data_IF_114749837275
#
_entry.id   IF_114749837275
#
_cell.length_a   1.000
_cell.length_b   1.000
_cell.length_c   1.000
_cell.angle_alpha   90.00
_cell.angle_beta   90.00
_cell.angle_gamma   90.00
#
_symmetry.space_group_name_H-M   'P 1'
#
loop_
_entity.id
_entity.type
_entity.pdbx_description
1 polymer ?
#
# COMPACT_ATOMS: atom_id res chain seq x y z
N UNK A 1 45.67 -37.39 -32.11
CA UNK A 1 45.68 -35.63 -32.38
C UNK A 1 44.82 -35.78 -33.59
N UNK A 2 44.85 -36.11 -34.95
CA UNK A 2 43.99 -35.83 -36.11
C UNK A 2 42.18 -36.43 -36.51
N UNK A 3 42.39 -37.20 -34.55
CA UNK A 3 41.08 -38.00 -34.87
C UNK A 3 40.30 -37.00 -33.51
N UNK A 4 41.03 -36.26 -32.95
CA UNK A 4 40.10 -35.31 -32.26
C UNK A 4 39.93 -34.11 -32.34
N UNK A 5 40.42 -33.50 -33.15
CA UNK A 5 40.48 -32.47 -34.82
C UNK A 5 39.36 -32.59 -35.19
N UNK A 6 38.76 -33.71 -35.97
CA UNK A 6 37.86 -33.87 -36.59
C UNK A 6 36.64 -34.15 -36.15
N UNK A 7 36.65 -34.78 -34.74
CA UNK A 7 35.43 -34.55 -33.81
C UNK A 7 35.24 -33.10 -33.30
N UNK A 8 35.93 -31.98 -33.05
CA UNK A 8 35.70 -30.94 -32.53
C UNK A 8 35.36 -30.33 -33.88
N UNK A 9 35.88 -30.54 -35.12
CA UNK A 9 35.28 -30.06 -36.42
C UNK A 9 33.80 -30.41 -36.55
N UNK A 10 33.35 -31.77 -36.32
CA UNK A 10 32.26 -32.20 -36.67
C UNK A 10 31.12 -31.85 -35.61
N UNK A 11 31.54 -31.18 -34.57
CA UNK A 11 30.75 -30.61 -33.52
C UNK A 11 30.30 -29.38 -33.44
N UNK A 12 31.17 -28.59 -34.01
CA UNK A 12 31.01 -26.89 -34.79
C UNK A 12 30.42 -26.73 -35.54
N UNK A 13 30.84 -27.96 -36.27
CA UNK A 13 29.54 -27.49 -37.65
C UNK A 13 27.78 -28.09 -37.09
N UNK A 14 27.77 -29.15 -36.25
CA UNK A 14 26.35 -29.11 -35.86
C UNK A 14 26.04 -28.54 -35.18
N UNK A 15 26.58 -27.67 -34.17
CA UNK A 15 26.40 -26.83 -33.63
C UNK A 15 25.92 -25.43 -34.10
N UNK A 16 26.51 -25.26 -35.25
CA UNK A 16 26.02 -24.16 -36.40
C UNK A 16 24.37 -24.17 -37.04
N UNK A 17 24.50 -25.50 -37.11
CA UNK A 17 23.13 -25.90 -37.69
C UNK A 17 21.96 -25.82 -37.34
N UNK A 18 22.25 -26.40 -35.42
CA UNK A 18 20.85 -26.02 -34.48
C UNK A 18 21.01 -24.74 -34.12
N UNK A 19 21.90 -23.78 -34.09
CA UNK A 19 22.07 -22.52 -33.61
C UNK A 19 21.26 -21.60 -34.39
N UNK A 20 20.82 -21.74 -35.93
CA UNK A 20 19.97 -21.03 -36.63
C UNK A 20 18.45 -20.82 -36.58
N UNK A 21 18.42 -21.93 -36.07
CA UNK A 21 16.69 -22.23 -35.57
C UNK A 21 15.80 -22.16 -33.87
N UNK A 22 16.37 -21.44 -33.43
CA UNK A 22 16.03 -20.83 -32.34
C UNK A 22 15.25 -19.65 -31.81
N UNK A 23 15.36 -18.39 -33.14
CA UNK A 23 14.66 -17.55 -32.95
C UNK A 23 14.02 -17.76 -35.09
N UNK A 24 12.44 -18.26 -34.78
CA UNK A 24 12.46 -17.96 -35.79
C UNK A 24 10.86 -16.82 -34.91
N UNK A 25 12.06 -15.36 -35.30
CA UNK A 25 10.94 -13.91 -35.36
C UNK A 25 10.50 -14.14 -36.54
N UNK A 26 9.16 -14.43 -36.47
CA UNK A 26 8.06 -14.44 -37.46
C UNK A 26 8.10 -12.53 -37.33
N UNK A 27 8.55 -12.01 -37.93
CA UNK A 27 8.74 -10.32 -38.57
C UNK A 27 7.22 -10.61 -39.30
N UNK A 28 6.45 -10.78 -39.30
CA UNK A 28 5.58 -10.34 -40.04
C UNK A 28 5.32 -8.93 -39.62
N UNK A 29 5.71 -8.17 -40.70
CA UNK A 29 5.12 -6.74 -40.98
C UNK A 29 4.07 -6.58 -40.01
N UNK A 30 3.77 -5.53 -39.24
CA UNK A 30 2.56 -5.16 -38.20
C UNK A 30 2.21 -4.50 -39.57
N UNK A 31 0.91 -4.86 -39.81
CA UNK A 31 -0.12 -4.38 -41.37
C UNK A 31 -0.45 -2.64 -40.93
N UNK A 32 -0.55 -2.36 -39.78
CA UNK A 32 -0.43 -1.40 -39.20
C UNK A 32 0.32 0.07 -38.54
N UNK A 33 0.98 0.61 -39.68
CA UNK A 33 2.50 1.56 -38.64
C UNK A 33 1.95 2.32 -37.36
N UNK A 34 2.43 2.28 -36.56
CA UNK A 34 2.37 2.73 -35.23
C UNK A 34 1.41 4.48 -35.55
N UNK A 35 2.05 4.90 -36.28
CA UNK A 35 1.55 6.31 -36.73
C UNK A 35 0.05 6.47 -37.08
N UNK A 36 -0.43 5.95 -38.13
CA UNK A 36 -1.28 5.29 -38.51
C UNK A 36 -2.50 4.62 -37.40
N UNK A 37 -2.26 3.79 -36.55
CA UNK A 37 -2.62 3.48 -35.29
C UNK A 37 -3.30 4.53 -34.09
N UNK A 38 -2.19 5.41 -34.31
CA UNK A 38 -2.42 6.27 -33.07
C UNK A 38 -3.11 7.62 -34.29
N UNK A 39 -3.47 8.03 -35.08
CA UNK A 39 -4.75 9.26 -36.25
C UNK A 39 -5.99 8.22 -36.10
N UNK A 40 -5.78 6.86 -35.98
CA UNK A 40 -7.59 6.29 -35.91
C UNK A 40 -7.83 6.07 -34.08
N UNK A 41 -6.51 5.91 -33.10
CA UNK A 41 -6.98 6.38 -32.07
C UNK A 41 -7.72 7.71 -31.27
N UNK A 42 -6.87 8.74 -32.31
CA UNK A 42 -7.53 10.31 -32.01
C UNK A 42 -8.43 10.64 -32.81
N UNK A 43 -8.64 10.07 -34.16
CA UNK A 43 -10.07 10.63 -34.64
C UNK A 43 -11.27 9.54 -33.78
N UNK A 44 -11.48 8.26 -33.84
CA UNK A 44 -12.61 7.36 -33.37
C UNK A 44 -12.54 7.88 -32.08
N UNK A 45 -11.52 8.31 -30.98
CA UNK A 45 -11.82 8.83 -29.71
C UNK A 45 -12.68 9.82 -29.18
N UNK A 46 -12.74 11.18 -30.82
CA UNK A 46 -13.20 12.41 -30.60
C UNK A 46 -14.69 11.77 -30.47
N UNK A 47 -15.01 11.24 -31.80
CA UNK A 47 -15.84 11.27 -32.31
C UNK A 47 -16.69 10.16 -30.99
N UNK A 48 -16.58 8.97 -30.86
CA UNK A 48 -16.60 7.96 -29.75
C UNK A 48 -17.31 8.86 -28.37
N UNK A 49 -16.21 9.90 -27.91
CA UNK A 49 -16.26 10.66 -26.43
C UNK A 49 -17.75 11.75 -26.65
N UNK A 50 -18.00 11.94 -28.26
CA UNK A 50 -18.73 13.06 -28.34
C UNK A 50 -20.36 12.34 -28.20
N UNK A 51 -20.24 10.94 -28.36
CA UNK A 51 -21.85 9.93 -28.33
C UNK A 51 -21.86 9.37 -27.19
N UNK A 52 -20.64 8.97 -26.44
CA UNK A 52 -20.53 9.01 -25.44
C UNK A 52 -20.52 7.40 -25.53
N UNK A 53 -20.03 6.64 -26.47
CA UNK A 53 -19.35 5.61 -26.40
C UNK A 53 -18.17 4.80 -25.76
N UNK A 54 -17.82 4.73 -24.84
CA UNK A 54 -16.52 4.40 -23.84
C UNK A 54 -16.22 3.21 -24.37
N UNK A 55 -17.19 2.59 -24.32
CA UNK A 55 -16.44 0.81 -25.28
C UNK A 55 -15.66 0.86 -26.16
N UNK A 56 -16.10 1.61 -27.53
CA UNK A 56 -15.40 2.13 -28.28
C UNK A 56 -13.89 2.26 -28.17
N UNK A 57 -13.55 3.17 -27.48
CA UNK A 57 -12.50 3.80 -27.28
C UNK A 57 -11.46 2.71 -26.75
N UNK A 58 -12.51 2.17 -25.29
CA UNK A 58 -11.72 0.53 -24.70
C UNK A 58 -10.97 -0.15 -25.46
N UNK A 59 -11.59 -0.54 -26.69
CA UNK A 59 -11.01 -1.44 -27.54
C UNK A 59 -9.97 -1.09 -28.38
N UNK A 60 -9.40 0.05 -27.93
CA UNK A 60 -7.21 0.67 -28.28
C UNK A 60 -6.51 -0.02 -27.12
N UNK A 61 -6.97 -0.60 -26.10
CA UNK A 61 -6.63 -0.98 -24.64
C UNK A 61 -6.21 -2.53 -24.35
N UNK A 62 -5.26 -2.72 -23.89
CA UNK A 62 -5.09 -4.33 -24.05
C UNK A 62 -6.10 -4.64 -22.02
N UNK A 63 -6.60 -6.01 -22.07
CA UNK A 63 -7.23 -6.12 -20.97
C UNK A 63 -6.23 -6.54 -19.83
N UNK A 64 -4.83 -6.10 -19.91
CA UNK A 64 -3.77 -6.06 -18.80
C UNK A 64 -3.35 -4.86 -18.75
N UNK A 65 -4.36 -3.39 -19.14
CA UNK A 65 -3.85 -2.38 -19.30
C UNK A 65 -3.08 -2.18 -17.44
N UNK A 66 -2.25 -1.32 -17.76
CA UNK A 66 -1.51 -0.74 -16.17
C UNK A 66 -0.55 0.36 -16.22
N UNK A 67 -1.05 1.48 -15.78
CA UNK A 67 -0.30 2.71 -15.92
C UNK A 67 -0.04 3.59 -14.69
N UNK A 68 1.15 3.64 -14.32
CA UNK A 68 1.44 4.21 -12.81
C UNK A 68 -0.01 3.87 -11.93
N UNK A 69 -0.36 2.94 -12.38
CA UNK A 69 -1.23 1.81 -10.75
C UNK A 69 -2.97 1.87 -12.03
N UNK A 70 -3.40 2.90 -12.85
CA UNK A 70 -4.59 2.93 -13.18
C UNK A 70 -4.49 2.13 -14.44
N UNK A 71 -5.49 0.77 -14.08
CA UNK A 71 -6.14 0.15 -14.74
C UNK A 71 -6.95 0.64 -15.74
N UNK A 72 -7.21 -0.22 -16.72
CA UNK A 72 -8.48 -0.21 -17.64
C UNK A 72 -9.36 0.47 -17.30
N UNK A 73 -9.87 -0.31 -16.20
CA UNK A 73 -11.71 0.36 -15.69
C UNK A 73 -11.13 1.89 -15.24
N UNK A 74 -10.25 1.93 -14.78
CA UNK A 74 -9.77 3.75 -14.17
C UNK A 74 -9.56 4.70 -15.66
N UNK A 75 -9.02 4.06 -16.85
CA UNK A 75 -9.22 4.83 -17.81
C UNK A 75 -10.81 4.73 -18.66
N UNK A 76 -11.56 3.63 -18.47
CA UNK A 76 -12.85 3.53 -18.84
C UNK A 76 -13.48 5.36 -17.46
N UNK A 77 -13.52 4.90 -16.96
CA UNK A 77 -13.84 6.03 -15.51
C UNK A 77 -13.28 7.39 -16.49
N UNK A 78 -12.23 7.35 -16.36
CA UNK A 78 -11.25 9.13 -17.51
C UNK A 78 -11.99 9.27 -18.54
N UNK A 79 -12.28 8.38 -19.11
CA UNK A 79 -13.21 8.65 -20.62
C UNK A 79 -14.25 9.47 -20.53
N UNK A 80 -15.40 8.14 -19.42
CA UNK A 80 -16.57 8.79 -19.00
C UNK A 80 -16.88 10.04 -18.09
N UNK A 81 -15.72 10.82 -17.30
CA UNK A 81 -15.60 12.22 -17.17
C UNK A 81 -15.22 12.86 -17.96
N UNK A 82 -14.63 12.94 -18.69
CA UNK A 82 -14.05 13.63 -19.99
C UNK A 82 -15.72 13.90 -20.78
N UNK A 83 -16.49 12.69 -21.26
CA UNK A 83 -17.59 12.84 -22.06
C UNK A 83 -18.55 13.59 -21.74
N UNK A 84 -19.18 12.86 -20.18
CA UNK A 84 -19.97 13.85 -19.20
C UNK A 84 -19.83 15.31 -19.15
N UNK A 85 -18.64 15.73 -18.54
CA UNK A 85 -17.98 17.35 -19.00
C UNK A 85 -18.23 17.52 -19.92
N UNK A 86 -17.96 16.85 -21.37
CA UNK A 86 -18.08 17.54 -22.49
C UNK A 86 -19.45 18.41 -23.02
N UNK A 87 -19.22 19.96 -23.28
CA UNK A 87 -20.50 20.55 -23.91
C UNK A 87 -20.40 20.39 -25.42
N UNK A 88 -19.30 20.86 -26.47
CA UNK A 88 -19.05 21.03 -27.87
C UNK A 88 -18.65 20.70 -28.25
N UNK A 89 -17.20 20.37 -27.65
CA UNK A 89 -15.81 20.22 -28.55
C UNK A 89 -14.85 19.54 -27.92
N UNK A 90 -13.87 18.60 -28.21
CA UNK A 90 -12.82 18.25 -27.67
C UNK A 90 -11.65 18.09 -28.82
N UNK A 91 -10.66 18.36 -28.17
CA UNK A 91 -9.04 18.18 -28.92
C UNK A 91 -8.42 17.34 -28.51
N UNK A 92 -7.60 16.72 -29.25
CA UNK A 92 -6.41 15.62 -28.93
C UNK A 92 -5.34 15.79 -30.04
N UNK A 93 -4.16 16.20 -29.18
CA UNK A 93 -3.01 16.33 -29.02
C UNK A 93 -2.36 14.81 -29.01
N UNK A 94 -1.48 14.74 -30.10
CA UNK A 94 -0.53 13.04 -30.11
C UNK A 94 0.24 13.69 -30.28
N UNK A 95 1.33 13.74 -29.39
CA UNK A 95 3.04 13.23 -29.63
C UNK A 95 3.81 11.84 -29.32
N UNK A 96 4.04 11.76 -30.44
CA UNK A 96 5.18 10.33 -30.44
C UNK A 96 6.56 10.72 -29.68
N UNK A 97 6.91 10.28 -28.67
CA UNK A 97 8.10 10.56 -27.45
C UNK A 97 9.07 9.61 -28.18
N UNK A 98 8.42 8.21 -28.26
CA UNK A 98 10.05 6.90 -28.61
C UNK A 98 8.98 6.19 -29.68
N UNK A 99 9.27 6.46 -30.92
CA UNK A 99 9.24 5.03 -31.81
C UNK A 99 9.32 3.76 -31.38
N UNK A 100 10.35 3.73 -30.68
CA UNK A 100 11.32 2.39 -30.66
C UNK A 100 10.35 1.96 -29.07
N UNK A 101 9.96 2.44 -28.83
CA UNK A 101 9.23 1.55 -27.33
C UNK A 101 7.87 1.73 -27.63
N UNK A 102 7.39 2.70 -28.54
CA UNK A 102 6.19 3.07 -29.05
C UNK A 102 5.26 3.71 -27.89
N UNK A 103 6.47 4.75 -27.38
CA UNK A 103 5.58 5.50 -25.99
C UNK A 103 4.89 6.78 -26.78
N UNK A 104 3.91 6.89 -26.31
CA UNK A 104 2.79 8.63 -26.63
C UNK A 104 2.57 9.12 -25.68
N UNK A 105 2.56 10.58 -26.12
CA UNK A 105 1.70 11.22 -25.33
C UNK A 105 0.52 11.87 -25.38
N UNK A 106 -0.66 11.37 -25.01
CA UNK A 106 -2.13 12.04 -26.04
C UNK A 106 -2.95 13.06 -24.92
N UNK A 107 -3.07 14.29 -25.40
CA UNK A 107 -3.76 15.55 -24.59
C UNK A 107 -5.07 15.54 -25.07
N UNK A 108 -5.94 15.41 -23.70
CA UNK A 108 -7.81 15.83 -24.26
C UNK A 108 -7.72 17.35 -23.95
N UNK A 109 -8.12 18.61 -24.44
CA UNK A 109 -8.31 19.93 -24.27
C UNK A 109 -9.92 19.79 -24.55
N UNK A 110 -10.67 20.55 -23.79
CA UNK A 110 -12.03 21.03 -23.76
C UNK A 110 -12.16 22.20 -22.80
N UNK A 111 -11.56 23.37 -23.75
CA UNK A 111 -11.60 25.29 -23.69
C UNK A 111 -12.86 25.16 -22.31
N UNK A 112 -14.25 25.05 -22.93
CA UNK A 112 -15.30 25.95 -22.63
C UNK A 112 -15.08 24.51 -21.04
N UNK A 113 -15.07 23.44 -21.06
CA UNK A 113 -15.34 22.36 -19.51
C UNK A 113 -14.33 22.45 -18.90
N UNK A 114 -13.27 22.97 -19.16
CA UNK A 114 -12.15 23.22 -18.04
C UNK A 114 -11.21 21.74 -17.61
N UNK A 115 -11.41 20.96 -19.49
CA UNK A 115 -10.84 19.91 -19.10
C UNK A 115 -9.27 20.01 -20.13
N UNK A 116 -8.28 19.45 -19.31
CA UNK A 116 -6.98 19.90 -19.72
C UNK A 116 -6.20 18.68 -18.90
N UNK A 117 -6.02 17.27 -19.83
CA UNK A 117 -5.52 16.11 -18.97
C UNK A 117 -4.53 15.59 -20.27
N UNK A 118 -3.50 15.20 -19.70
CA UNK A 118 -2.29 14.38 -20.66
C UNK A 118 -2.44 12.93 -20.01
N UNK A 119 -2.07 11.99 -21.08
CA UNK A 119 -2.11 10.77 -20.46
C UNK A 119 -0.66 10.31 -21.08
N UNK A 120 0.52 9.68 -20.57
CA UNK A 120 1.55 9.22 -21.46
C UNK A 120 1.36 7.58 -21.18
N UNK A 121 1.41 7.33 -22.50
CA UNK A 121 1.14 5.45 -22.65
C UNK A 121 2.01 5.12 -23.39
N UNK A 122 2.51 3.74 -23.34
CA UNK A 122 3.07 2.57 -24.05
C UNK A 122 2.52 1.41 -24.93
N UNK A 123 2.63 1.36 -26.05
CA UNK A 123 2.07 0.53 -27.16
C UNK A 123 2.41 -0.77 -27.08
N UNK A 124 1.75 -2.09 -27.16
CA UNK A 124 2.32 -3.51 -27.27
C UNK A 124 1.70 -3.62 -28.87
N UNK A 125 3.18 -4.22 -29.72
CA UNK A 125 2.62 -4.47 -31.32
C UNK A 125 1.37 -6.28 -31.21
N UNK A 126 0.43 -5.93 -31.48
CA UNK A 126 -0.67 -6.78 -31.89
C UNK A 126 -0.37 -7.43 -33.59
N UNK A 127 -0.96 -8.92 -33.75
CA UNK A 127 -1.00 -9.21 -35.17
C UNK A 127 -1.05 -8.38 -36.00
N UNK A 128 -2.43 -7.65 -36.26
CA UNK A 128 -2.55 -6.46 -37.03
C UNK A 128 -2.45 -4.93 -36.60
N UNK A 129 -2.39 -4.67 -35.32
CA UNK A 129 -2.51 -3.09 -34.94
C UNK A 129 -1.76 -3.27 -33.51
N UNK A 130 -2.20 -2.65 -32.89
CA UNK A 130 -1.19 -1.98 -31.40
C UNK A 130 -2.14 -2.20 -30.28
N UNK A 131 -2.05 -2.15 -29.03
CA UNK A 131 -2.86 -1.64 -28.11
C UNK A 131 -2.02 -1.18 -26.93
N UNK A 132 -2.64 0.06 -26.21
CA UNK A 132 -2.05 0.66 -24.89
C UNK A 132 -1.77 -0.48 -24.19
N UNK A 133 -1.20 -0.36 -23.61
CA UNK A 133 -0.47 -1.10 -22.49
C UNK A 133 -0.15 -0.67 -20.75
N UNK A 134 -0.03 1.09 -21.10
CA UNK A 134 0.37 1.35 -20.34
C UNK A 134 1.93 1.12 -20.20
N UNK A 135 2.53 2.03 -18.86
CA UNK A 135 4.38 1.63 -18.54
C UNK A 135 3.94 0.77 -17.67
N UNK A 136 3.04 0.04 -17.26
CA UNK A 136 3.13 -1.69 -16.20
C UNK A 136 3.68 -1.89 -14.98
N UNK A 137 3.80 0.42 -15.06
CA UNK A 137 3.83 0.51 -13.46
C UNK A 137 2.89 0.35 -12.15
N UNK A 138 2.61 -0.79 -10.91
CA UNK A 138 1.77 -1.33 -10.60
C UNK A 138 1.19 0.60 -9.26
N UNK A 139 0.15 0.48 -9.23
CA UNK A 139 0.08 1.65 -8.09
C UNK A 139 1.19 2.01 -6.75
N UNK A 140 1.49 2.93 -6.21
CA UNK A 140 2.11 3.19 -5.01
C UNK A 140 0.91 2.78 -4.29
N UNK A 141 1.27 1.78 -3.81
CA UNK A 141 0.61 1.88 -2.07
C UNK A 141 1.52 2.39 -0.80
N UNK A 142 1.19 3.49 -0.33
CA UNK A 142 1.53 3.51 0.49
C UNK A 142 1.45 3.35 1.95
N UNK A 143 2.12 3.24 2.94
CA UNK A 143 2.11 2.64 3.81
C UNK A 143 0.83 3.28 5.17
N UNK A 144 0.14 2.42 5.79
CA UNK A 144 -0.35 3.37 6.50
C UNK A 144 0.37 3.39 7.62
N UNK A 145 -0.27 4.31 8.75
CA UNK A 145 0.95 5.07 9.88
C UNK A 145 0.31 4.44 10.85
N UNK A 146 1.01 3.57 11.91
CA UNK A 146 0.72 3.29 13.51
C UNK A 146 1.24 4.52 14.29
N UNK A 147 0.63 5.13 15.72
CA UNK A 147 1.17 5.76 16.08
C UNK A 147 0.45 4.82 17.91
N UNK A 148 1.89 4.28 18.70
CA UNK A 148 1.73 3.26 20.13
C UNK A 148 1.92 4.49 20.80
N UNK A 149 0.75 5.08 22.32
CA UNK A 149 1.18 6.20 22.88
C UNK A 149 1.08 5.19 24.67
N UNK A 150 1.97 6.08 25.29
CA UNK A 150 1.78 5.72 26.60
C UNK A 150 0.92 6.59 27.13
N UNK A 151 -0.47 6.52 28.10
CA UNK A 151 -0.94 7.22 28.49
C UNK A 151 -1.37 6.61 29.72
N UNK A 152 -2.11 7.15 30.86
CA UNK A 152 -2.83 7.24 32.00
C UNK A 152 -4.38 7.96 32.60
N UNK A 153 -5.12 7.09 33.06
CA UNK A 153 -6.15 7.89 33.52
C UNK A 153 -6.36 8.91 34.63
N UNK A 154 -4.86 9.17 35.60
CA UNK A 154 -4.72 10.13 36.64
C UNK A 154 -4.01 11.30 35.91
N UNK A 155 -3.59 11.19 34.37
CA UNK A 155 -2.24 11.88 33.78
C UNK A 155 -3.32 13.16 33.12
N UNK A 156 -2.54 14.57 34.16
CA UNK A 156 -3.38 16.12 33.66
C UNK A 156 -3.28 16.21 32.30
N UNK A 157 -2.01 16.48 31.85
CA UNK A 157 -1.48 16.24 29.96
C UNK A 157 -1.89 15.38 29.04
N UNK A 158 -2.17 13.89 30.05
CA UNK A 158 -2.29 12.98 28.32
C UNK A 158 -3.45 13.32 27.66
N UNK A 159 -4.81 14.01 28.23
CA UNK A 159 -5.98 14.26 27.43
C UNK A 159 -5.16 14.74 26.14
N UNK A 160 -4.07 15.96 26.22
CA UNK A 160 -3.73 16.59 24.92
C UNK A 160 -3.51 15.64 23.91
N UNK A 161 -2.81 14.45 23.97
CA UNK A 161 -2.48 13.52 23.01
C UNK A 161 -3.08 12.83 23.03
N UNK A 162 -4.09 12.47 23.25
CA UNK A 162 -5.46 11.38 23.10
C UNK A 162 -6.52 12.23 21.93
N UNK A 163 -6.48 13.59 22.32
CA UNK A 163 -7.46 14.57 21.51
C UNK A 163 -6.71 14.70 20.23
N UNK A 164 -5.38 14.89 20.30
CA UNK A 164 -5.40 15.22 18.92
C UNK A 164 -4.92 14.45 18.31
N UNK A 165 -4.80 12.56 18.19
CA UNK A 165 -4.59 11.47 18.06
C UNK A 165 -6.55 11.06 16.88
N UNK A 166 -7.08 11.55 18.68
CA UNK A 166 -8.33 11.34 18.19
C UNK A 166 -9.22 12.02 16.96
N UNK A 167 -8.53 13.32 16.94
CA UNK A 167 -8.89 14.53 15.82
C UNK A 167 -7.98 14.25 14.34
N UNK A 168 -6.61 13.30 14.63
CA UNK A 168 -5.98 13.11 13.35
C UNK A 168 -6.72 11.56 12.84
N UNK A 169 -7.18 10.38 13.35
CA UNK A 169 -7.95 9.98 12.91
C UNK A 169 -9.19 10.29 12.26
N UNK A 170 -9.99 11.37 13.10
CA UNK A 170 -11.09 11.55 12.07
C UNK A 170 -10.55 11.99 10.77
N UNK A 171 -9.46 13.09 10.69
CA UNK A 171 -8.91 13.45 9.14
C UNK A 171 -8.70 12.26 8.75
N UNK A 172 -7.72 11.68 8.62
CA UNK A 172 -7.30 10.60 7.72
C UNK A 172 -7.46 9.33 7.61
N UNK A 173 -8.41 9.18 8.11
CA UNK A 173 -9.52 7.91 8.06
C UNK A 173 -8.18 6.66 8.45
N UNK A 174 -8.07 5.68 7.19
CA UNK A 174 -7.67 4.46 6.98
C UNK A 174 -6.39 4.40 6.61
N UNK A 175 -6.04 5.70 6.53
CA UNK A 175 -4.23 6.00 6.38
C UNK A 175 -3.66 6.10 7.83
N UNK A 176 -4.11 6.28 9.19
CA UNK A 176 -3.78 6.54 10.01
C UNK A 176 -4.33 5.63 11.12
N UNK A 177 -3.76 4.97 12.25
CA UNK A 177 -4.26 4.12 13.36
C UNK A 177 -3.53 4.89 14.60
N UNK A 178 -3.90 4.29 15.23
CA UNK A 178 -3.23 4.93 17.17
C UNK A 178 -3.82 3.47 17.97
N UNK A 179 -2.78 3.38 19.02
CA UNK A 179 -2.94 2.54 20.48
C UNK A 179 -2.69 3.07 21.67
N UNK A 180 -3.31 2.90 22.30
CA UNK A 180 -2.72 3.59 24.20
C UNK A 180 -2.74 2.28 25.24
N UNK A 181 -1.09 2.20 25.79
CA UNK A 181 -0.85 1.79 26.86
C UNK A 181 -1.40 2.38 27.67
N UNK A 182 -1.82 1.89 28.83
CA UNK A 182 -2.07 2.22 29.72
C UNK A 182 -1.05 1.81 30.91
N UNK A 183 -0.61 3.39 31.46
CA UNK A 183 0.86 2.76 32.48
C UNK A 183 -0.15 2.98 34.19
N UNK A 184 -0.07 2.10 35.19
CA UNK A 184 0.07 2.05 36.32
C UNK A 184 -1.54 2.66 37.00
N UNK A 185 -2.46 2.19 36.09
CA UNK A 185 -3.81 2.46 36.32
C UNK A 185 -4.80 1.31 36.15
N UNK A 186 -6.01 1.66 36.42
CA UNK A 186 -6.60 0.22 36.02
C UNK A 186 -6.94 -0.63 34.63
N UNK A 187 -6.84 0.41 33.94
CA UNK A 187 -6.17 -0.89 32.18
C UNK A 187 -5.07 -0.81 32.31
N UNK A 188 -4.10 -0.95 32.87
CA UNK A 188 -2.59 -1.30 32.66
C UNK A 188 -3.19 -2.65 33.04
N UNK A 189 -2.28 -3.38 31.52
CA UNK A 189 -2.49 -4.56 31.47
C UNK A 189 -0.81 -5.35 31.36
N UNK A 190 -0.16 -4.88 32.22
CA UNK A 190 1.31 -5.33 32.29
C UNK A 190 1.90 -4.30 31.15
N UNK A 191 2.29 -3.20 30.83
CA UNK A 191 2.81 -2.84 30.31
C UNK A 191 4.29 -2.54 29.72
N UNK A 192 4.77 -2.61 30.74
CA UNK A 192 6.23 -2.18 31.11
C UNK A 192 7.21 -2.72 30.10
N UNK A 193 7.27 -3.83 29.24
CA UNK A 193 7.99 -4.23 28.09
C UNK A 193 7.77 -2.98 26.97
N UNK A 194 7.31 -2.44 26.86
CA UNK A 194 6.92 -1.78 25.93
C UNK A 194 7.43 -0.47 26.32
N UNK A 195 6.92 0.05 27.37
CA UNK A 195 7.12 1.57 27.96
C UNK A 195 8.99 0.93 28.13
N UNK A 196 9.65 -0.12 28.67
CA UNK A 196 11.14 -0.02 28.62
C UNK A 196 11.74 0.03 27.27
N UNK A 197 10.93 -0.68 26.42
CA UNK A 197 11.82 -1.03 25.20
C UNK A 197 11.99 0.67 24.58
N UNK A 198 10.79 1.39 24.08
CA UNK A 198 11.20 2.63 24.11
C UNK A 198 11.69 3.54 24.72
N UNK A 199 12.10 3.66 26.00
CA UNK A 199 12.36 4.57 26.98
C UNK A 199 11.08 5.63 27.13
N UNK A 200 10.34 5.27 27.94
CA UNK A 200 8.69 5.97 27.82
C UNK A 200 8.75 6.00 29.53
N UNK A 201 9.50 6.31 30.19
CA UNK A 201 9.61 6.47 31.31
C UNK A 201 8.55 7.08 32.11
N UNK A 202 7.71 8.05 31.20
CA UNK A 202 6.12 8.85 31.96
C UNK A 202 5.04 9.02 30.75
N UNK A 203 4.20 9.20 31.22
CA UNK A 203 3.04 9.95 30.28
C UNK A 203 2.43 11.29 30.00
N UNK A 204 1.97 11.51 29.03
CA UNK A 204 2.08 10.51 27.81
C UNK A 204 3.01 11.33 26.86
N UNK A 205 3.73 9.81 26.29
CA UNK A 205 4.89 10.00 25.44
C UNK A 205 4.37 8.71 24.12
N UNK A 206 4.37 9.57 22.59
CA UNK A 206 3.84 8.71 21.54
C UNK A 206 5.36 8.41 20.92
N UNK A 207 5.11 7.13 20.14
CA UNK A 207 6.06 6.74 19.05
C UNK A 207 5.16 6.48 17.95
N UNK A 208 5.60 7.56 17.02
CA UNK A 208 5.36 7.14 15.66
C UNK A 208 6.14 6.29 14.56
N UNK A 209 5.12 5.35 14.00
CA UNK A 209 6.06 3.84 13.41
C UNK A 209 7.23 3.46 13.89
N UNK A 210 7.08 3.39 15.04
CA UNK A 210 8.29 2.95 15.91
C UNK A 210 9.84 3.44 15.64
N UNK A 211 9.63 5.05 15.22
CA UNK A 211 11.00 5.60 14.87
C UNK A 211 11.12 6.97 15.50
N UNK A 212 9.54 7.90 15.31
CA UNK A 212 9.63 9.39 15.87
C UNK A 212 9.44 9.18 16.94
N UNK A 213 10.15 9.72 17.82
CA UNK A 213 9.34 10.15 19.88
C UNK A 213 9.01 11.20 20.52
N UNK A 214 8.32 11.76 20.20
CA UNK A 214 7.13 13.05 20.55
C UNK A 214 6.86 12.92 22.36
N UNK A 215 7.39 13.69 23.05
CA UNK A 215 6.84 13.67 24.88
C UNK A 215 6.71 14.39 25.28
N UNK A 216 5.04 14.28 26.19
CA UNK A 216 4.47 15.42 26.34
C UNK A 216 3.53 15.92 25.58
N UNK A 217 2.59 16.31 26.31
CA UNK A 217 1.34 17.07 25.73
C UNK A 217 0.87 18.59 26.39
N UNK A 218 0.19 18.96 25.50
CA UNK A 218 0.18 20.51 25.14
C UNK A 218 -0.82 21.20 24.36
N UNK A 219 -0.98 22.54 24.00
CA UNK A 219 -1.46 23.08 23.13
C UNK A 219 -1.18 22.89 21.26
N UNK A 220 0.11 22.43 21.49
CA UNK A 220 0.97 22.48 20.18
C UNK A 220 0.99 21.14 19.70
N UNK A 221 0.66 20.50 20.56
CA UNK A 221 0.51 18.85 20.08
C UNK A 221 -0.02 18.16 18.81
N UNK A 222 -1.44 18.39 18.60
CA UNK A 222 -1.78 18.18 17.20
C UNK A 222 -1.31 19.19 16.32
N UNK A 223 -0.10 20.11 16.33
CA UNK A 223 0.55 20.74 15.19
C UNK A 223 1.85 19.48 14.99
N UNK A 224 2.48 19.30 16.40
CA UNK A 224 3.41 18.12 16.43
C UNK A 224 2.99 16.71 15.63
N UNK A 225 2.38 16.51 16.27
CA UNK A 225 1.60 14.86 15.21
C UNK A 225 1.24 15.23 13.95
N UNK A 226 0.56 16.03 13.76
CA UNK A 226 0.10 16.34 12.45
C UNK A 226 1.32 16.68 11.09
N UNK A 227 1.84 17.32 11.69
CA UNK A 227 3.60 17.38 11.01
C UNK A 227 4.45 16.24 10.70
N UNK A 228 4.40 15.16 11.97
CA UNK A 228 5.25 14.16 11.77
C UNK A 228 4.34 13.42 10.63
N UNK A 229 3.02 12.55 11.03
CA UNK A 229 1.95 11.95 10.34
C UNK A 229 2.49 12.03 8.49
N UNK A 230 2.25 13.77 8.21
CA UNK A 230 2.62 14.07 7.11
C UNK A 230 3.43 13.31 5.83
N UNK A 231 4.51 13.12 7.08
CA UNK A 231 6.11 12.83 6.57
C UNK A 231 6.65 11.68 6.30
N UNK A 232 4.91 10.49 7.01
CA UNK A 232 4.82 9.51 6.86
C UNK A 232 4.61 8.78 6.01
N UNK A 233 3.34 9.60 5.68
CA UNK A 233 2.44 9.17 4.84
C UNK A 233 2.68 9.26 3.19
N UNK A 234 3.69 10.05 2.69
CA UNK A 234 4.17 10.12 2.02
C UNK A 234 5.44 8.55 1.12
N UNK A 235 5.38 7.65 2.31
CA UNK A 235 6.37 6.76 2.36
C UNK A 235 5.81 5.54 1.87
N UNK A 236 6.12 4.94 0.67
CA UNK A 236 5.69 3.63 -0.24
C UNK A 236 5.69 2.45 1.01
N UNK A 237 4.36 2.11 0.93
CA UNK A 237 4.60 0.53 1.63
C UNK A 237 5.51 -0.48 1.39
N UNK A 238 5.81 -1.29 2.07
CA UNK A 238 7.19 -2.34 1.62
C UNK A 238 6.59 -3.45 2.02
N UNK A 239 5.43 -3.46 2.77
CA UNK A 239 5.07 -4.87 3.11
C UNK A 239 2.90 -4.10 2.96
N UNK A 240 1.94 -5.50 2.57
CA UNK A 240 0.74 -5.31 3.05
C UNK A 240 0.45 -6.29 3.58
N UNK A 241 -0.81 -6.26 4.51
CA UNK A 241 -1.00 -7.57 5.55
C UNK A 241 -2.35 -7.58 5.26
N UNK A 242 -2.63 -8.88 4.76
CA UNK A 242 -3.83 -9.47 3.44
C UNK A 242 -4.86 -10.55 4.07
N UNK A 243 -5.43 -11.22 3.30
CA UNK A 243 -6.35 -12.66 3.78
C UNK A 243 -6.49 -12.58 5.60
N UNK A 244 -6.48 -11.79 5.74
CA UNK A 244 -7.09 -12.12 7.21
C UNK A 244 -8.32 -13.10 8.03
N UNK A 245 -7.85 -14.37 8.47
CA UNK A 245 -8.95 -15.00 9.30
C UNK A 245 -8.53 -15.17 10.66
N UNK A 246 -9.29 -15.67 11.30
CA UNK A 246 -9.39 -16.35 12.89
C UNK A 246 -10.13 -16.76 12.93
N UNK A 247 -9.88 -17.92 13.80
CA UNK A 247 -10.38 -18.92 15.05
C UNK A 247 -10.60 -18.02 16.57
N UNK A 248 -12.26 -18.33 17.30
CA UNK A 248 -12.20 -17.69 18.30
C UNK A 248 -12.59 -18.61 19.48
N UNK A 249 -11.78 -18.96 20.44
CA UNK A 249 -12.19 -19.72 21.84
C UNK A 249 -11.33 -18.60 23.25
N UNK A 250 -10.55 -19.45 24.02
CA UNK A 250 -10.47 -19.09 25.38
C UNK A 250 -8.79 -18.29 24.62
N UNK A 251 -8.24 -18.54 23.25
CA UNK A 251 -7.28 -17.90 22.42
C UNK A 251 -7.91 -17.51 21.13
N UNK A 252 -7.32 -16.40 20.79
CA UNK A 252 -8.04 -15.84 19.18
C UNK A 252 -6.46 -16.82 18.10
N UNK A 253 -6.65 -17.31 17.60
CA UNK A 253 -6.00 -18.11 16.52
C UNK A 253 -6.04 -17.47 14.78
N UNK A 254 -5.16 -16.53 14.57
CA UNK A 254 -5.09 -15.60 13.25
C UNK A 254 -4.01 -16.34 12.17
N UNK A 255 -4.35 -15.82 11.15
CA UNK A 255 -3.68 -16.25 9.94
C UNK A 255 -3.41 -14.91 9.12
N UNK A 256 -2.86 -14.31 8.25
CA UNK A 256 -2.55 -12.88 7.15
C UNK A 256 -1.49 -13.75 6.41
N UNK A 257 -1.88 -13.30 5.06
CA UNK A 257 -0.60 -13.30 4.05
C UNK A 257 0.11 -12.05 4.17
N UNK A 258 1.28 -12.08 3.56
CA UNK A 258 2.24 -10.66 3.82
C UNK A 258 2.92 -10.22 2.24
N UNK A 259 2.24 -9.80 1.49
CA UNK A 259 2.77 -9.17 0.49
C UNK A 259 3.83 -8.58 0.71
N UNK A 260 5.18 -8.66 0.04
CA UNK A 260 6.28 -7.63 0.01
C UNK A 260 7.02 -7.30 -0.85
N UNK A 261 7.27 -6.18 -0.88
CA UNK A 261 8.21 -5.67 -1.74
C UNK A 261 9.69 -6.57 -1.26
N UNK A 262 10.95 -6.49 -2.32
CA UNK A 262 12.09 -6.94 -2.30
C UNK A 262 13.52 -5.75 -1.57
N UNK A 263 12.66 -4.78 -1.25
CA UNK A 263 13.62 -4.18 -0.23
C UNK A 263 13.00 -4.12 1.21
N UNK A 264 12.27 -4.93 1.49
CA UNK A 264 11.65 -5.21 2.59
C UNK A 264 12.74 -5.84 3.86
N UNK A 265 13.36 -5.19 4.90
CA UNK A 265 14.27 -5.82 5.63
C UNK A 265 14.05 -7.01 6.26
N UNK A 266 14.24 -8.08 6.11
CA UNK A 266 13.56 -9.20 7.10
C UNK A 266 13.95 -9.40 8.52
N UNK A 267 15.49 -9.07 8.27
CA UNK A 267 16.14 -9.47 9.48
C UNK A 267 15.58 -8.73 10.85
N UNK A 268 15.10 -9.33 12.39
CA UNK A 268 14.75 -9.30 13.20
C UNK A 268 13.23 -8.69 13.16
N UNK A 269 12.47 -9.35 11.98
CA UNK A 269 11.02 -8.80 11.74
C UNK A 269 10.07 -9.66 12.65
N UNK A 270 9.25 -9.04 13.44
CA UNK A 270 7.84 -9.52 13.81
C UNK A 270 6.32 -8.56 13.51
N UNK A 271 5.72 -9.58 13.42
CA UNK A 271 4.37 -9.30 13.45
C UNK A 271 3.83 -9.21 15.11
N UNK A 272 3.75 -8.39 15.10
CA UNK A 272 2.99 -7.62 16.14
C UNK A 272 1.63 -7.01 16.16
N UNK A 273 0.35 -8.10 17.14
CA UNK A 273 -0.99 -7.25 17.38
C UNK A 273 -1.26 -7.02 18.48
N UNK A 274 -2.67 -6.00 19.03
CA UNK A 274 -3.43 -5.81 19.98
C UNK A 274 -4.70 -6.06 19.36
N UNK A 275 -5.13 -6.65 20.88
CA UNK A 275 -6.82 -6.19 21.04
C UNK A 275 -6.75 -4.86 21.32
N UNK A 276 -7.95 -4.12 20.91
CA UNK A 276 -7.84 -2.70 21.41
C UNK A 276 -9.47 -2.52 21.99
N UNK A 277 -10.01 -1.89 22.70
CA UNK A 277 -11.19 -1.38 23.66
C UNK A 277 -11.65 -0.06 22.54
N UNK A 278 -12.37 0.01 21.45
CA UNK A 278 -12.38 1.36 21.00
C UNK A 278 -12.71 2.09 21.70
N UNK A 279 -13.98 2.12 22.71
CA UNK A 279 -14.09 3.17 23.81
C UNK A 279 -14.43 2.73 24.96
N UNK A 280 -13.59 3.38 26.08
CA UNK A 280 -13.75 2.38 27.28
C UNK A 280 -14.90 2.56 28.49
N UNK A 281 -15.63 2.05 28.96
CA UNK A 281 -15.97 2.42 30.22
C UNK A 281 -15.03 3.03 31.21
N UNK A 282 -14.23 3.19 31.46
CA UNK A 282 -13.00 4.42 31.88
C UNK A 282 -12.73 4.88 31.68
N UNK A 283 -13.28 6.73 32.40
CA UNK A 283 -13.07 7.82 32.03
C UNK A 283 -11.68 8.32 32.36
N UNK A 284 -10.94 9.34 31.77
CA UNK A 284 -9.58 9.66 32.03
C UNK A 284 -9.77 10.82 32.74
N UNK A 285 -8.43 11.37 32.55
CA UNK A 285 -8.66 12.86 34.14
C UNK A 285 -9.49 14.07 33.32
N UNK A 286 -9.98 14.11 32.56
CA UNK A 286 -10.85 15.25 31.74
C UNK A 286 -12.49 14.55 32.54
N UNK A 287 -12.70 13.48 32.62
CA UNK A 287 -13.97 12.60 32.69
C UNK A 287 -14.36 12.07 31.59
N UNK A 288 -13.74 12.52 30.22
CA UNK A 288 -14.16 11.62 29.25
C UNK A 288 -13.39 9.81 29.41
N UNK A 289 -14.47 9.03 28.34
CA UNK A 289 -13.87 7.88 28.22
C UNK A 289 -12.57 7.43 27.87
N UNK A 290 -11.61 6.40 28.24
CA UNK A 290 -10.45 6.30 27.00
C UNK A 290 -10.97 5.34 25.67
N UNK A 291 -10.16 5.80 25.05
CA UNK A 291 -10.27 5.34 23.82
C UNK A 291 -9.46 4.70 23.51
N UNK A 292 -9.41 3.73 22.44
CA UNK A 292 -7.99 2.98 22.19
C UNK A 292 -7.15 2.07 22.70
N UNK A 293 -8.02 1.40 23.71
CA UNK A 293 -7.05 1.43 24.87
C UNK A 293 -6.58 -0.20 24.57
N UNK A 294 -5.43 -0.29 24.65
CA UNK A 294 -4.90 -1.80 24.40
C UNK A 294 -5.28 -2.72 25.52
N UNK A 295 -5.99 -4.12 25.78
CA UNK A 295 -6.78 -5.10 26.31
C UNK A 295 -5.77 -6.36 26.04
N UNK A 296 -5.33 -6.71 25.03
CA UNK A 296 -4.44 -7.64 25.12
C UNK A 296 -3.38 -7.58 23.65
N UNK A 297 -2.01 -7.97 23.92
CA UNK A 297 -1.08 -7.86 23.18
C UNK A 297 -0.07 -8.96 22.77
N UNK A 298 0.42 -9.22 21.81
CA UNK A 298 1.60 -10.42 21.57
C UNK A 298 2.26 -10.09 20.30
N UNK A 299 3.38 -10.61 20.12
CA UNK A 299 4.28 -10.68 18.76
C UNK A 299 4.56 -11.75 18.55
N UNK A 300 4.59 -12.35 17.17
CA UNK A 300 5.91 -13.52 16.37
C UNK A 300 7.15 -12.78 15.98
N UNK A 301 7.59 -13.70 15.66
CA UNK A 301 9.24 -13.71 15.42
C UNK A 301 8.93 -14.33 13.73
N UNK A 302 9.21 -13.96 12.68
CA UNK A 302 8.64 -13.90 11.47
C UNK A 302 9.75 -13.97 10.46
N UNK A 303 10.85 -13.38 10.83
CA UNK A 303 12.51 -13.29 9.92
C UNK A 303 12.35 -14.39 9.19
N UNK A 304 12.29 -15.95 10.03
CA UNK A 304 12.51 -16.94 9.07
C UNK A 304 11.56 -17.75 8.89
N UNK A 305 9.93 -17.00 9.36
CA UNK A 305 8.98 -17.73 7.83
C UNK A 305 9.00 -17.71 6.64
N UNK A 306 8.70 -18.61 6.16
CA UNK A 306 8.31 -18.35 4.40
C UNK A 306 6.99 -17.27 4.07
N UNK A 307 7.36 -16.24 4.03
CA UNK A 307 6.00 -15.08 3.77
C UNK A 307 5.29 -15.67 2.63
N UNK A 308 5.87 -16.40 1.63
CA UNK A 308 4.58 -16.52 0.68
C UNK A 308 3.49 -17.98 1.15
N UNK A 309 3.81 -17.92 2.49
CA UNK A 309 3.10 -19.02 3.21
C UNK A 309 2.32 -18.02 4.12
N UNK A 310 0.72 -18.46 4.46
CA UNK A 310 0.23 -16.88 5.87
C UNK A 310 0.73 -17.31 6.91
N UNK A 311 0.80 -16.84 7.60
CA UNK A 311 1.68 -16.46 8.83
C UNK A 311 0.88 -16.37 9.93
N UNK A 312 1.18 -17.90 10.49
CA UNK A 312 -0.23 -17.85 11.47
C UNK A 312 0.02 -17.23 12.84
N UNK A 313 -1.04 -16.75 14.02
CA UNK A 313 -0.24 -15.98 15.47
C UNK A 313 -1.21 -16.54 16.34
N UNK A 314 -1.36 -16.66 17.15
CA UNK A 314 -2.01 -16.56 18.72
C UNK A 314 -1.93 -15.57 19.54
N UNK A 315 -3.14 -15.21 20.35
CA UNK A 315 -3.03 -13.99 21.12
C UNK A 315 -4.08 -14.82 22.22
N UNK A 316 -3.45 -14.52 23.59
CA UNK A 316 -4.27 -14.85 24.75
C UNK A 316 -5.44 -14.35 24.68
N UNK A 317 -6.44 -14.06 25.31
CA UNK A 317 -7.66 -13.20 25.14
C UNK A 317 -8.11 -12.81 26.60
N UNK A 318 -8.55 -12.04 27.02
CA UNK A 318 -8.55 -11.27 28.15
C UNK A 318 -9.96 -11.92 29.08
N UNK A 319 -10.12 -12.34 30.04
CA UNK A 319 -11.24 -12.64 30.42
C UNK A 319 -13.07 -12.22 30.12
N UNK A 320 -12.75 -10.90 29.84
CA UNK A 320 -13.89 -9.84 30.09
C UNK A 320 -13.30 -9.34 28.19
N UNK A 321 -14.03 -9.88 27.19
CA UNK A 321 -13.76 -8.80 26.12
C UNK A 321 -15.14 -8.05 25.72
N UNK A 322 -14.71 -6.73 25.50
CA UNK A 322 -15.85 -5.96 25.36
C UNK A 322 -16.87 -5.88 23.90
N UNK A 323 -17.94 -5.62 24.02
CA UNK A 323 -18.72 -5.60 22.19
C UNK A 323 -17.91 -4.54 21.47
N UNK A 324 -17.20 -3.81 21.46
CA UNK A 324 -16.57 -2.62 20.96
C UNK A 324 -14.99 -3.06 20.00
N UNK A 325 -14.46 -4.00 20.05
CA UNK A 325 -12.72 -4.46 20.17
C UNK A 325 -12.90 -4.57 18.36
N UNK A 326 -11.40 -4.18 18.56
CA UNK A 326 -10.75 -4.18 16.96
C UNK A 326 -9.23 -4.89 17.55
N UNK A 327 -8.87 -5.82 16.50
CA UNK A 327 -7.33 -5.95 16.28
C UNK A 327 -7.10 -5.29 15.29
N UNK A 328 -5.44 -5.09 15.76
CA UNK A 328 -4.47 -4.14 14.78
C UNK A 328 -3.26 -5.34 14.54
N UNK A 329 -3.00 -5.58 13.17
CA UNK A 329 -1.66 -5.88 13.27
C UNK A 329 -0.83 -5.11 12.45
N UNK A 330 0.11 -5.32 13.32
CA UNK A 330 1.89 -4.73 12.08
C UNK A 330 2.84 -5.25 12.37
N UNK A 331 3.23 -4.93 11.07
CA UNK A 331 4.79 -5.59 10.72
C UNK A 331 5.87 -4.35 11.48
N UNK A 332 6.89 -5.10 11.92
CA UNK A 332 7.79 -4.02 12.49
C UNK A 332 9.45 -4.72 12.81
N UNK A 333 10.13 -4.22 12.36
CA UNK A 333 11.57 -4.56 13.18
C UNK A 333 11.76 -4.09 14.51
N UNK A 334 12.62 -4.83 14.99
CA UNK A 334 13.05 -4.62 16.19
C UNK A 334 14.00 -5.60 16.62
N UNK A 335 15.04 -4.38 17.17
CA UNK A 335 16.44 -4.33 17.32
C UNK A 335 16.61 -4.64 19.14
N UNK A 336 17.39 -5.28 19.80
CA UNK A 336 17.92 -4.95 21.19
C UNK A 336 19.01 -4.92 21.81
N UNK A 337 19.81 -3.58 21.80
CA UNK A 337 19.03 -2.58 22.67
C UNK A 337 17.94 -2.08 20.84
N UNK A 338 17.01 -1.08 21.22
CA UNK A 338 16.43 -0.49 20.68
C UNK A 338 16.88 0.66 19.82
N UNK A 339 16.46 0.89 18.43
CA UNK A 339 17.30 1.79 18.11
C UNK A 339 16.27 2.52 16.74
N UNK A 340 15.97 3.61 16.69
CA UNK A 340 15.42 4.16 15.97
C UNK A 340 15.37 4.24 14.58
N UNK A 341 16.54 4.54 14.04
CA UNK A 341 16.53 4.29 12.52
C UNK A 341 16.45 3.02 11.82
N UNK A 342 16.14 1.49 13.05
CA UNK A 342 15.88 0.38 12.32
C UNK A 342 14.76 -0.15 12.67
N UNK A 343 14.05 0.20 14.00
CA UNK A 343 12.56 -0.74 14.55
C UNK A 343 11.75 0.02 13.83
N UNK A 344 11.44 -0.39 12.53
CA UNK A 344 10.42 0.53 12.02
C UNK A 344 9.34 -0.35 11.68
N UNK A 345 8.24 0.00 11.71
CA UNK A 345 6.77 -0.26 11.43
C UNK A 345 7.05 0.21 10.07
N UNK A 346 6.05 -1.10 9.07
CA UNK A 346 6.47 -1.25 7.73
C UNK A 346 4.45 -0.74 7.05
N UNK A 347 3.89 -1.26 7.96
CA UNK A 347 2.56 -1.24 7.69
C UNK A 347 1.79 -1.61 8.91
N UNK A 348 0.10 -1.15 8.54
CA UNK A 348 -0.73 -1.79 9.89
C UNK A 348 -1.89 -2.22 9.05
N UNK A 349 -2.57 -3.00 9.78
CA UNK A 349 -4.31 -3.26 9.84
C UNK A 349 -5.02 -3.01 10.65
N UNK A 350 -6.35 -2.79 10.56
CA UNK A 350 -7.30 -2.80 11.25
C UNK A 350 -8.26 -3.86 10.74
N UNK A 351 -8.72 -4.50 11.73
CA UNK A 351 -9.67 -6.02 11.52
C UNK A 351 -10.41 -5.96 13.03
N UNK A 352 -12.04 -6.09 12.59
CA UNK A 352 -13.26 -6.18 13.35
C UNK A 352 -13.22 -8.33 13.82
N UNK A 353 -13.19 -7.80 15.28
CA UNK A 353 -13.40 -9.01 15.86
C UNK A 353 -14.58 -9.11 16.20
N UNK A 354 -15.31 -9.86 15.78
CA UNK A 354 -17.32 -10.49 15.80
C UNK A 354 -17.18 -11.49 16.93
N UNK A 355 -17.55 -11.44 18.31
CA UNK A 355 -17.46 -12.01 19.58
C UNK A 355 -18.75 -12.89 19.52
N UNK A 356 -18.68 -13.76 19.29
CA UNK A 356 -20.54 -14.63 19.10
C UNK A 356 -20.32 -15.10 19.84
#
# INVERSE_FOLDING_TARGET
MKKLFFILCVSALVLTIFSCDRFNHHFDPVVTPFEKFLIDFGENTIEDLIVGDIDSIMEYYADNYLNDGMDKDDMWDLYKDISEALIDSVEIEIEVLSEAEYKVAYRFLAHDAGVDVTVVDYAEVQRDSFLFIGNQIAPVVHQKVLVEVATATWCPNCHYAEDALKQLKNTYGDQFYYVEYHMGDVLDIGNYEFFSYYGMDFAPQSMFQGQFKISGGGDDTYAQYHNTLVTLFDVDALAQIEDFSYTFGDTLQGQVTIDKKDELPTDNMYLKYALVERVSSVVGYTGEPCEQVVIAKGKKYIANEDLSQPVQFSLEMPHTIPDDVVLYLWIQTLENPYNADTCKIYNVIEENIAIN
#
